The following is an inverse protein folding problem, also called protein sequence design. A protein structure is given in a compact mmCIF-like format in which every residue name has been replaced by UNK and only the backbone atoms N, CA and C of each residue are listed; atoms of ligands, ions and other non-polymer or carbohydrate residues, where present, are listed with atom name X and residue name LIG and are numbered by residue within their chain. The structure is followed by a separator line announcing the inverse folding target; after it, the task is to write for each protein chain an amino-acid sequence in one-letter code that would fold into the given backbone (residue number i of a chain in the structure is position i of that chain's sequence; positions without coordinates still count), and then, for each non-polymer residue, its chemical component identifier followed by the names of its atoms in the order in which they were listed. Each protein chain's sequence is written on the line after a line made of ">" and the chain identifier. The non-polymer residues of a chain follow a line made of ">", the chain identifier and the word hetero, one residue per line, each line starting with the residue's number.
data_IF_379705640363
#
_entry.id   IF_379705640363
#
_cell.length_a   1.000
_cell.length_b   1.000
_cell.length_c   1.000
_cell.angle_alpha   90.00
_cell.angle_beta   90.00
_cell.angle_gamma   90.00
#
_symmetry.space_group_name_H-M   'P 1'
#
loop_
_entity.id
_entity.type
_entity.pdbx_description
1 polymer ?
#
# COMPACT_ATOMS: atom_id res chain seq x y z
N UNK A 1 9.73 -71.31 -1.77
CA UNK A 1 10.43 -70.15 -2.36
C UNK A 1 9.05 -68.76 -2.12
N UNK A 2 10.06 -67.92 -1.65
CA UNK A 2 8.90 -66.84 -0.90
C UNK A 2 9.22 -65.32 -1.98
N UNK A 3 8.36 -65.13 -2.22
CA UNK A 3 8.43 -63.43 -3.26
C UNK A 3 8.14 -62.70 -2.20
N UNK A 4 9.44 -61.98 -2.11
CA UNK A 4 9.33 -60.01 -1.77
C UNK A 4 8.38 -59.72 -2.86
N UNK A 5 7.44 -58.63 -2.80
CA UNK A 5 6.58 -57.41 -3.31
C UNK A 5 6.99 -56.44 -2.33
N UNK A 6 8.27 -55.76 -3.12
CA UNK A 6 8.53 -54.00 -2.65
C UNK A 6 7.49 -53.49 -3.11
N UNK A 7 6.68 -52.97 -2.47
CA UNK A 7 5.72 -51.68 -2.25
C UNK A 7 6.93 -50.55 -2.64
N UNK A 8 6.17 -49.33 -3.88
CA UNK A 8 7.41 -48.10 -3.85
C UNK A 8 5.72 -47.27 -3.23
N UNK A 9 6.61 -47.06 -2.04
CA UNK A 9 5.48 -45.66 -1.89
C UNK A 9 5.94 -43.87 -2.64
N UNK A 10 5.23 -43.23 -3.16
CA UNK A 10 5.61 -42.13 -3.59
C UNK A 10 4.99 -41.44 -2.72
N UNK A 11 6.10 -40.70 -1.98
CA UNK A 11 5.86 -39.71 -1.49
C UNK A 11 5.29 -38.51 -2.85
N UNK A 12 4.09 -37.96 -2.73
CA UNK A 12 3.86 -37.05 -2.77
C UNK A 12 4.07 -35.37 -2.35
N UNK A 13 4.90 -34.96 -2.31
CA UNK A 13 5.18 -33.62 -1.49
C UNK A 13 4.49 -32.33 -2.23
N UNK A 14 2.70 -32.08 -1.48
CA UNK A 14 2.28 -31.31 -1.74
C UNK A 14 2.76 -30.15 -1.03
N UNK A 15 3.31 -28.91 -1.77
CA UNK A 15 3.82 -28.17 -1.76
C UNK A 15 2.32 -27.36 -1.52
N UNK A 16 2.44 -26.57 -0.31
CA UNK A 16 1.10 -25.96 0.12
C UNK A 16 1.22 -24.75 -0.63
N UNK A 17 0.50 -23.97 -1.22
CA UNK A 17 0.56 -22.74 -1.63
C UNK A 17 1.02 -21.49 -0.90
N UNK A 18 2.21 -21.23 -0.93
CA UNK A 18 2.39 -19.76 -0.18
C UNK A 18 1.17 -18.70 -0.29
N UNK A 19 1.07 -18.45 0.86
CA UNK A 19 0.09 -17.49 1.46
C UNK A 19 -0.08 -16.09 1.22
N UNK A 20 -0.27 -15.58 0.08
CA UNK A 20 0.08 -13.87 0.28
C UNK A 20 0.06 -13.28 1.23
N UNK A 21 0.95 -13.06 1.99
CA UNK A 21 1.15 -11.90 3.32
C UNK A 21 0.42 -10.84 2.62
N UNK A 22 -0.72 -9.93 3.44
CA UNK A 22 -0.55 -8.68 3.50
C UNK A 22 0.22 -8.46 4.70
N UNK A 23 0.44 -6.91 4.15
CA UNK A 23 0.99 -5.67 4.88
C UNK A 23 0.73 -4.79 4.82
N UNK A 24 0.50 -4.13 6.01
CA UNK A 24 0.34 -2.59 6.31
C UNK A 24 1.67 -1.52 6.15
N UNK A 25 1.13 -0.58 5.54
CA UNK A 25 2.43 0.30 5.69
C UNK A 25 1.22 1.83 6.45
N UNK A 26 2.00 1.94 7.65
CA UNK A 26 1.00 2.90 8.63
C UNK A 26 2.11 3.87 8.98
N UNK A 27 3.08 4.95 8.12
CA UNK A 27 4.03 5.51 8.60
C UNK A 27 4.17 5.57 9.99
N UNK A 28 4.61 4.71 10.55
CA UNK A 28 4.66 5.02 12.07
C UNK A 28 6.47 4.49 12.62
N UNK A 29 7.22 5.01 11.52
CA UNK A 29 8.64 5.15 12.11
C UNK A 29 8.93 6.41 12.38
N UNK A 30 8.67 7.71 11.53
CA UNK A 30 9.09 9.04 12.01
C UNK A 30 8.47 9.84 12.79
N UNK A 31 8.74 10.64 13.27
CA UNK A 31 8.22 11.48 14.88
C UNK A 31 7.10 12.39 13.78
N UNK A 32 6.44 12.98 14.57
CA UNK A 32 5.95 14.14 13.78
C UNK A 32 6.49 15.12 13.69
N UNK A 33 5.92 15.82 12.06
CA UNK A 33 6.61 16.96 11.15
C UNK A 33 7.35 16.66 9.82
N UNK A 34 8.29 17.27 9.03
CA UNK A 34 8.34 17.23 8.25
C UNK A 34 8.53 15.11 7.46
N UNK A 35 8.01 15.22 6.62
CA UNK A 35 8.08 13.26 6.62
C UNK A 35 9.74 13.42 6.07
N UNK A 36 10.42 12.52 6.55
CA UNK A 36 11.56 11.84 5.80
C UNK A 36 11.66 11.76 4.23
N UNK A 37 12.44 12.10 3.95
CA UNK A 37 12.14 11.76 2.12
C UNK A 37 12.82 10.02 1.53
N UNK A 38 13.37 9.51 2.89
CA UNK A 38 13.03 8.03 2.76
C UNK A 38 13.18 7.56 3.58
N UNK A 39 12.43 6.45 4.20
CA UNK A 39 11.94 5.65 4.92
C UNK A 39 11.83 4.10 4.82
N UNK A 40 12.71 3.45 5.30
CA UNK A 40 12.04 1.58 5.40
C UNK A 40 11.02 1.25 6.15
N UNK A 41 9.72 0.74 5.89
CA UNK A 41 8.60 0.25 6.66
C UNK A 41 8.37 -1.42 6.01
N UNK A 42 8.05 -2.06 7.03
CA UNK A 42 7.96 -3.73 6.59
C UNK A 42 8.15 -4.25 5.45
N UNK A 43 9.38 -4.08 5.15
CA UNK A 43 10.16 -4.72 4.02
C UNK A 43 9.94 -3.77 2.97
N UNK A 44 9.29 -2.72 2.94
CA UNK A 44 9.43 -1.58 1.47
C UNK A 44 10.29 -0.56 1.87
N UNK A 45 10.21 0.25 1.11
CA UNK A 45 10.59 1.24 0.62
C UNK A 45 9.65 2.62 0.23
N UNK A 46 9.36 3.44 1.42
CA UNK A 46 8.46 4.29 1.01
C UNK A 46 9.27 5.20 1.18
N UNK A 47 9.20 6.25 -0.22
CA UNK A 47 9.76 7.97 -0.53
C UNK A 47 9.11 8.84 -0.60
N UNK A 48 9.16 10.07 0.04
CA UNK A 48 8.33 11.07 0.05
C UNK A 48 8.70 12.27 -0.36
N UNK A 49 7.84 12.85 -0.80
CA UNK A 49 8.14 14.43 -1.39
C UNK A 49 7.18 15.49 -0.82
N UNK A 50 7.35 16.61 -0.09
CA UNK A 50 6.80 17.48 0.27
C UNK A 50 5.46 16.94 1.06
N UNK A 51 5.43 16.66 1.78
CA UNK A 51 4.75 15.23 2.67
C UNK A 51 5.16 15.19 4.38
N UNK A 52 3.93 15.23 4.86
CA UNK A 52 4.23 16.00 6.61
C UNK A 52 3.72 14.27 7.62
N UNK A 53 4.26 14.21 8.21
CA UNK A 53 3.90 13.43 9.42
C UNK A 53 2.97 13.98 10.39
N UNK A 54 1.59 13.82 10.75
CA UNK A 54 1.00 14.00 11.89
C UNK A 54 0.54 13.10 12.84
N UNK A 55 0.33 13.27 14.21
CA UNK A 55 0.12 12.50 15.14
C UNK A 55 -1.10 12.86 15.95
N UNK A 56 -2.20 13.05 15.52
CA UNK A 56 -3.39 13.81 16.05
C UNK A 56 -3.60 12.80 17.17
N UNK A 57 -3.79 13.58 17.81
CA UNK A 57 -3.86 12.96 19.88
C UNK A 57 -5.11 12.34 19.86
N UNK A 58 -6.20 12.37 18.73
CA UNK A 58 -7.48 11.74 18.29
C UNK A 58 -7.13 10.38 18.13
N UNK A 59 -6.52 9.50 18.77
CA UNK A 59 -6.59 8.18 18.91
C UNK A 59 -7.94 7.43 18.81
N UNK A 60 -8.51 7.23 17.56
CA UNK A 60 -9.75 6.37 17.74
C UNK A 60 -10.31 6.19 16.38
N UNK A 61 -9.79 7.01 15.17
CA UNK A 61 -10.18 6.64 13.99
C UNK A 61 -9.04 6.43 12.96
N UNK A 62 -7.56 6.20 13.63
CA UNK A 62 -6.79 5.55 13.09
C UNK A 62 -6.98 4.50 12.85
N UNK A 63 -6.52 3.68 11.61
CA UNK A 63 -6.67 2.66 11.01
C UNK A 63 -5.19 2.06 11.36
N UNK A 64 -4.21 2.13 11.51
CA UNK A 64 -2.76 1.66 11.63
C UNK A 64 -1.87 2.74 12.43
N UNK A 65 -1.92 2.34 13.93
CA UNK A 65 -1.09 3.72 14.59
C UNK A 65 -1.79 4.96 14.86
N UNK A 66 -0.60 5.56 15.72
CA UNK A 66 -1.04 6.91 15.84
C UNK A 66 -0.93 8.15 14.48
N UNK A 67 0.19 7.58 13.58
CA UNK A 67 0.63 8.35 12.81
C UNK A 67 -0.22 8.04 11.51
N UNK A 68 -0.38 9.72 10.83
CA UNK A 68 -0.65 9.50 9.43
C UNK A 68 0.13 10.53 8.28
N UNK A 69 0.21 10.55 7.43
CA UNK A 69 0.90 11.31 6.03
C UNK A 69 -0.28 12.35 4.87
N UNK A 70 -0.18 13.42 5.29
CA UNK A 70 -0.65 14.37 4.68
C UNK A 70 -0.01 15.09 3.56
N UNK A 71 -0.24 15.57 2.71
CA UNK A 71 0.54 17.19 2.13
C UNK A 71 0.89 18.26 2.54
N UNK A 72 2.70 18.65 3.04
CA UNK A 72 2.72 19.70 3.39
C UNK A 72 1.54 21.17 2.96
N UNK A 73 1.67 21.77 3.74
CA UNK A 73 0.51 22.93 3.56
C UNK A 73 1.07 23.93 1.91
N UNK A 74 -0.05 23.92 1.03
CA UNK A 74 0.20 24.88 -0.19
C UNK A 74 1.08 23.47 -0.90
N UNK A 75 1.46 22.17 -0.70
CA UNK A 75 2.18 22.02 -1.87
C UNK A 75 1.21 20.46 -2.48
N UNK A 76 1.82 20.17 -3.34
CA UNK A 76 1.22 18.64 -4.05
C UNK A 76 2.53 17.51 -3.68
N UNK A 77 2.12 17.33 -2.26
CA UNK A 77 2.92 15.92 -2.03
C UNK A 77 2.95 14.54 -2.55
N UNK A 78 3.67 13.84 -2.57
CA UNK A 78 3.82 12.25 -3.10
C UNK A 78 4.37 11.26 -1.95
N UNK A 79 3.71 10.15 -2.19
CA UNK A 79 4.38 9.01 -1.19
C UNK A 79 4.41 8.21 -2.77
N UNK A 80 5.77 7.36 -2.58
CA UNK A 80 6.27 6.19 -3.32
C UNK A 80 6.28 5.18 -2.42
N UNK A 81 5.53 4.19 -3.03
CA UNK A 81 5.72 2.83 -1.92
C UNK A 81 6.57 1.37 -3.02
N UNK A 82 7.77 1.64 -2.97
CA UNK A 82 8.35 0.61 -3.33
C UNK A 82 9.23 -0.98 -2.84
N UNK A 83 9.34 -2.10 -3.52
CA UNK A 83 9.23 -2.83 -3.53
C UNK A 83 10.63 -3.73 -4.69
N UNK A 84 11.63 -4.71 -4.64
CA UNK A 84 12.10 -5.37 -5.63
C UNK A 84 11.37 -6.39 -5.71
N UNK A 85 10.19 -7.25 -4.77
CA UNK A 85 9.65 -8.39 -5.47
C UNK A 85 8.52 -7.55 -5.82
N UNK A 86 7.72 -7.73 -6.72
CA UNK A 86 6.37 -7.02 -7.22
C UNK A 86 5.30 -7.66 -5.83
N UNK A 87 4.39 -6.69 -6.09
CA UNK A 87 2.91 -6.89 -4.95
C UNK A 87 2.04 -6.25 -5.95
N UNK A 88 0.82 -6.33 -4.88
CA UNK A 88 -0.30 -5.78 -5.45
C UNK A 88 -0.58 -4.89 -4.72
N UNK A 89 -1.53 -3.74 -4.99
CA UNK A 89 -2.28 -2.56 -3.96
C UNK A 89 -3.63 -3.18 -4.19
N UNK A 90 -3.89 -3.18 -2.50
CA UNK A 90 -5.47 -3.73 -1.71
C UNK A 90 -6.04 -2.61 -1.48
N UNK A 91 -5.84 -1.66 -0.86
CA UNK A 91 -6.39 -0.58 -0.03
C UNK A 91 -5.56 0.31 0.36
N UNK A 92 -6.55 1.31 0.67
CA UNK A 92 -6.27 2.93 1.67
C UNK A 92 -6.82 3.22 2.68
N UNK A 93 -6.83 4.01 3.66
CA UNK A 93 -7.46 4.57 4.34
C UNK A 93 -7.18 5.87 4.26
N UNK A 94 -8.71 6.64 4.18
CA UNK A 94 -7.99 8.31 4.17
C UNK A 94 -9.07 8.99 4.55
N UNK A 95 -8.72 10.20 5.09
CA UNK A 95 -9.54 11.01 5.95
C UNK A 95 -9.81 12.65 4.68
N UNK A 96 -10.72 13.07 5.02
CA UNK A 96 -10.90 14.86 4.37
C UNK A 96 -11.10 15.48 5.63
N UNK A 97 -9.99 16.03 5.75
CA UNK A 97 -9.70 17.79 6.61
C UNK A 97 -10.41 18.63 6.18
N UNK A 98 -10.05 19.46 4.71
CA UNK A 98 -11.08 20.24 4.33
C UNK A 98 -11.40 20.08 2.82
N UNK A 99 -12.45 20.85 2.35
CA UNK A 99 -13.09 21.03 0.77
C UNK A 99 -12.91 19.04 -0.03
N UNK A 100 -12.62 19.07 -0.87
CA UNK A 100 -13.19 17.91 -1.22
C UNK A 100 -11.28 17.15 -2.71
N UNK A 101 -10.45 17.17 -1.85
CA UNK A 101 -9.56 16.79 -2.22
C UNK A 101 -9.36 15.34 -3.30
N UNK A 102 -8.66 15.50 -4.40
CA UNK A 102 -8.61 14.35 -5.33
C UNK A 102 -7.46 13.23 -4.91
N UNK A 103 -7.57 12.24 -4.69
CA UNK A 103 -6.55 11.24 -4.56
C UNK A 103 -6.44 10.45 -5.69
N UNK A 104 -5.04 10.11 -6.36
CA UNK A 104 -4.62 9.72 -7.70
C UNK A 104 -4.03 8.59 -6.69
N UNK A 105 -4.23 7.26 -7.56
CA UNK A 105 -3.02 5.52 -6.95
C UNK A 105 -2.42 5.82 -8.19
N UNK A 106 -1.30 5.53 -8.57
CA UNK A 106 -0.76 5.24 -9.87
C UNK A 106 0.02 3.61 -9.39
N UNK A 107 -0.22 2.71 -10.05
CA UNK A 107 1.01 1.44 -10.02
C UNK A 107 1.93 1.39 -11.29
N UNK A 108 2.95 0.91 -11.11
CA UNK A 108 4.11 0.56 -11.76
C UNK A 108 5.16 -0.80 -11.97
N UNK A 109 5.30 -1.16 -13.18
CA UNK A 109 6.18 -2.33 -12.96
C UNK A 109 7.42 -1.72 -14.07
N UNK A 110 7.98 -2.00 -13.42
CA UNK A 110 9.72 -0.68 -14.03
C UNK A 110 8.98 0.58 -14.42
N UNK A 111 9.02 0.74 -15.14
CA UNK A 111 8.94 2.12 -16.01
C UNK A 111 7.54 2.44 -16.23
N UNK A 112 6.90 1.13 -16.50
CA UNK A 112 5.77 1.13 -17.14
C UNK A 112 4.70 1.41 -16.20
N UNK A 113 3.59 2.52 -16.46
CA UNK A 113 2.49 2.91 -16.04
C UNK A 113 1.03 1.57 -16.10
N UNK A 114 1.05 0.48 -14.92
CA UNK A 114 0.26 -0.59 -15.15
C UNK A 114 -1.37 0.00 -15.26
N UNK A 115 -1.51 0.71 -13.91
CA UNK A 115 -3.03 1.46 -14.31
C UNK A 115 -2.90 2.08 -13.09
N UNK A 116 -4.24 3.22 -12.96
CA UNK A 116 -3.99 4.45 -12.28
C UNK A 116 -5.65 4.51 -11.87
N UNK A 117 -5.78 4.47 -10.51
CA UNK A 117 -7.25 4.66 -10.12
C UNK A 117 -7.40 5.96 -9.57
N UNK A 118 -8.32 6.89 -8.93
CA UNK A 118 -8.71 8.42 -9.25
C UNK A 118 -9.88 8.22 -8.26
N UNK A 119 -9.73 8.94 -6.44
CA UNK A 119 -11.28 9.13 -6.24
C UNK A 119 -11.04 10.31 -5.76
N UNK A 120 -12.46 10.95 -5.80
CA UNK A 120 -12.90 12.13 -4.67
C UNK A 120 -12.77 11.59 -3.35
N UNK A 121 -11.73 12.00 -2.37
CA UNK A 121 -11.99 11.79 -0.59
C UNK A 121 -13.37 12.54 -0.11
N UNK A 122 -13.94 11.60 0.32
CA UNK A 122 -15.69 11.81 1.36
C UNK A 122 -15.29 11.54 2.25
N UNK A 123 -14.99 12.71 3.10
CA UNK A 123 -15.28 12.11 4.77
C UNK A 123 -15.49 13.41 5.36
N UNK A 124 -15.14 13.27 7.24
CA UNK A 124 -15.07 14.43 7.66
C UNK A 124 -13.96 14.38 8.43
N UNK A 125 -13.16 15.18 9.13
CA UNK A 125 -11.92 15.23 9.75
C UNK A 125 -12.56 14.32 11.17
N UNK A 126 -11.19 13.34 11.23
CA UNK A 126 -11.39 12.35 11.96
C UNK A 126 -12.14 11.21 11.65
N UNK A 127 -12.35 11.29 10.60
CA UNK A 127 -13.53 10.25 10.28
C UNK A 127 -12.51 9.05 8.82
N UNK A 128 -11.66 8.28 8.88
CA UNK A 128 -10.68 7.77 7.91
C UNK A 128 -11.71 6.53 7.12
N UNK A 129 -11.78 6.78 5.73
CA UNK A 129 -12.69 6.20 5.06
C UNK A 129 -11.68 5.04 4.21
N UNK A 130 -11.72 3.80 4.22
CA UNK A 130 -11.17 2.38 3.58
C UNK A 130 -11.95 3.15 1.92
N UNK A 131 -11.03 3.14 0.87
CA UNK A 131 -10.93 2.62 -0.45
C UNK A 131 -10.42 1.81 -1.35
N UNK A 132 -11.30 0.80 -1.51
CA UNK A 132 -10.51 -0.06 -2.13
C UNK A 132 -9.95 -0.08 -3.41
N UNK A 133 -8.70 -0.79 -3.78
CA UNK A 133 -8.15 -0.77 -5.34
C UNK A 133 -9.75 -1.15 -6.79
N UNK A 134 -8.81 -0.52 -7.62
CA UNK A 134 -10.38 -0.70 -8.49
C UNK A 134 -9.97 -1.34 -9.90
N UNK A 135 -9.10 0.24 -10.35
CA UNK A 135 -8.50 -0.34 -11.60
C UNK A 135 -7.12 -0.93 -11.24
N UNK A 136 -6.70 -0.73 -10.47
CA UNK A 136 -5.40 -1.50 -9.83
C UNK A 136 -5.51 -2.87 -9.22
N UNK A 137 -6.84 -3.41 -9.21
CA UNK A 137 -6.90 -4.57 -8.06
C UNK A 137 -6.46 -5.70 -9.25
N UNK A 138 -5.72 -6.91 -8.36
CA UNK A 138 -5.07 -7.56 -8.71
C UNK A 138 -3.56 -7.46 -9.94
N UNK A 139 -3.63 -5.93 -9.88
CA UNK A 139 -2.61 -5.49 -10.72
C UNK A 139 -1.07 -5.83 -10.23
N UNK A 140 -0.07 -6.45 -11.07
CA UNK A 140 1.34 -6.74 -10.23
C UNK A 140 2.25 -5.36 -10.71
N UNK A 141 2.82 -4.78 -9.59
CA UNK A 141 3.44 -3.46 -9.65
C UNK A 141 4.51 -3.73 -8.94
N UNK A 142 5.57 -3.14 -8.98
CA UNK A 142 6.64 -3.16 -7.88
C UNK A 142 6.99 -1.43 -7.46
N UNK A 143 6.05 -0.67 -7.98
CA UNK A 143 6.00 0.65 -7.55
C UNK A 143 4.50 1.29 -7.40
N UNK A 144 4.08 1.56 -6.26
CA UNK A 144 2.61 2.11 -5.98
C UNK A 144 3.14 3.73 -6.06
N UNK A 145 2.58 5.33 -6.48
CA UNK A 145 2.73 6.24 -5.92
C UNK A 145 1.29 6.57 -5.57
N UNK A 146 1.19 7.35 -4.54
CA UNK A 146 -0.46 8.01 -4.06
C UNK A 146 0.39 9.82 -4.35
N UNK A 147 -0.71 10.26 -4.30
CA UNK A 147 -0.74 11.79 -4.62
C UNK A 147 -2.23 11.49 -3.78
N UNK A 148 -1.70 12.14 -2.62
CA UNK A 148 -3.10 12.45 -1.60
C UNK A 148 -3.97 13.83 -2.14
N UNK A 149 -3.45 14.67 -3.12
CA UNK A 149 -4.16 15.97 -3.28
C UNK A 149 -3.71 16.31 -4.87
N UNK A 150 -4.13 15.11 -5.75
CA UNK A 150 -3.31 15.43 -6.98
C UNK A 150 -3.83 16.71 -7.60
N UNK A 151 -4.98 16.77 -7.35
CA UNK A 151 -6.40 18.13 -7.98
C UNK A 151 -7.81 18.34 -7.30
N UNK A 152 -8.21 19.47 -7.24
CA UNK A 152 -9.26 19.99 -6.55
C UNK A 152 -9.08 20.94 -5.48
N UNK A 153 -9.63 21.26 -4.54
CA UNK A 153 -9.14 22.02 -3.32
C UNK A 153 -9.53 21.37 -2.19
N UNK A 154 -8.87 21.27 -1.30
CA UNK A 154 -8.92 20.63 0.34
C UNK A 154 -7.62 19.96 0.41
N UNK A 155 -7.44 19.36 1.62
CA UNK A 155 -6.19 18.76 2.58
C UNK A 155 -7.02 17.43 3.06
N UNK A 156 -6.06 16.32 3.12
CA UNK A 156 -6.73 15.29 3.90
C UNK A 156 -5.50 14.09 4.30
N UNK A 157 -5.27 12.91 5.42
CA UNK A 157 -4.42 12.40 5.06
C UNK A 157 -4.55 10.71 4.81
N UNK A 158 -3.83 10.24 4.31
CA UNK A 158 -3.40 8.92 4.66
C UNK A 158 -2.77 8.51 6.02
N UNK A 159 -3.46 7.45 6.27
CA UNK A 159 -2.42 6.72 7.01
C UNK A 159 -2.56 5.17 6.85
N UNK A 160 -3.45 4.31 6.53
CA UNK A 160 -3.12 2.34 6.53
C UNK A 160 -3.03 2.70 4.37
N UNK A 161 -1.82 1.97 3.98
CA UNK A 161 -1.81 1.57 2.76
C UNK A 161 -1.75 -0.58 2.64
N UNK A 162 -2.93 -0.87 2.42
CA UNK A 162 -2.63 -2.39 2.31
C UNK A 162 -1.85 -2.49 1.02
N UNK A 163 -1.05 -3.88 1.09
CA UNK A 163 -0.48 -4.53 0.09
C UNK A 163 -0.40 -5.85 0.19
N UNK A 164 -0.45 -6.37 -1.12
CA UNK A 164 -0.17 -7.94 -1.14
C UNK A 164 0.93 -8.72 -1.69
N UNK A 165 1.68 -9.47 -1.34
CA UNK A 165 2.43 -10.21 -2.59
C UNK A 165 1.93 -10.50 -3.23
N UNK A 166 2.24 -10.15 -5.08
CA UNK A 166 2.02 -10.90 -6.07
C UNK A 166 2.22 -12.20 -5.87
N UNK A 167 1.49 -13.26 -5.79
CA UNK A 167 1.73 -14.63 -6.37
C UNK A 167 2.72 -14.75 -7.49
N UNK A 168 3.52 -15.84 -7.03
CA UNK A 168 4.32 -15.97 -7.92
C UNK A 168 3.94 -16.25 -9.44
N UNK A 169 4.21 -15.57 -10.42
CA UNK A 169 4.01 -15.97 -11.63
C UNK A 169 4.60 -17.47 -12.00
N UNK A 170 3.86 -18.07 -12.89
CA UNK A 170 4.44 -19.60 -12.75
C UNK A 170 5.43 -19.43 -13.93
N UNK A 171 6.57 -19.93 -13.61
CA UNK A 171 8.07 -19.83 -14.53
C UNK A 171 7.77 -20.62 -16.19
N UNK A 172 7.77 -19.07 -16.99
CA UNK A 172 7.47 -19.73 -18.09
C UNK A 172 8.78 -20.57 -18.84
N UNK A 173 8.78 -21.80 -18.92
CA UNK A 173 9.21 -22.92 -19.01
C UNK A 173 9.50 -22.67 -20.71
#
# INVERSE_FOLDING_TARGET
>A
MQRWIGGLFTLWLMASPAQAGQVSIGFEGPGEGQAPTEMPEDGYRVVTRDMMISSPAKSGNGTDGPNEIESAMNTRGAVAILRVAPFTFVSLDWQTETGAPQVVVEGYLGEQLVARDRFVARGSHDVFTTHMANALTGQVIDRLILYPQRDGSGMGALDRVVLEDAAELPETS
#
